data_IF_864123067601
#
_entry.id   IF_864123067601
#
_cell.length_a   1.000
_cell.length_b   1.000
_cell.length_c   1.000
_cell.angle_alpha   90.00
_cell.angle_beta   90.00
_cell.angle_gamma   90.00
#
_symmetry.space_group_name_H-M   'P 1'
#
loop_
_entity.id
_entity.type
_entity.pdbx_description
1 polymer ?
#
# COMPACT_ATOMS: atom_id res chain seq x y z
N UNK A 1 -5.49 14.90 -1.53
CA UNK A 1 -5.02 13.72 -2.18
C UNK A 1 -5.64 12.54 -1.93
N UNK A 2 -5.56 11.57 -3.19
CA UNK A 2 -7.00 10.41 -2.93
C UNK A 2 -5.56 9.34 -2.57
N UNK A 3 -6.45 9.01 -1.52
CA UNK A 3 -5.87 7.72 -1.32
C UNK A 3 -6.85 6.65 -1.80
N UNK A 4 -5.65 6.46 -3.24
CA UNK A 4 -6.84 5.26 -4.07
C UNK A 4 -7.28 3.95 -2.97
N UNK A 5 -6.55 3.67 -2.46
CA UNK A 5 -6.92 2.01 -1.78
C UNK A 5 -8.25 2.59 -1.23
N UNK A 6 -8.55 2.69 -0.50
CA UNK A 6 -9.95 2.98 -0.06
C UNK A 6 -11.13 3.78 -0.76
N UNK A 7 -10.41 4.45 -1.98
CA UNK A 7 -11.59 5.11 -2.82
C UNK A 7 -10.80 4.67 -4.22
N UNK A 8 -10.78 3.27 -4.33
CA UNK A 8 -10.75 2.70 -5.76
C UNK A 8 -12.47 2.39 -5.93
N UNK A 9 -12.92 2.05 -4.95
CA UNK A 9 -14.06 1.50 -4.49
C UNK A 9 -15.15 2.67 -5.37
N UNK A 10 -15.01 3.79 -5.02
CA UNK A 10 -15.88 4.90 -6.01
C UNK A 10 -15.35 5.16 -7.53
N UNK A 11 -14.31 4.26 -7.92
CA UNK A 11 -13.37 4.77 -8.87
C UNK A 11 -14.59 3.94 -10.50
N UNK A 12 -15.24 3.24 -10.14
CA UNK A 12 -16.21 2.75 -11.17
C UNK A 12 -17.50 3.71 -11.20
N UNK A 13 -17.58 4.14 -9.87
CA UNK A 13 -18.86 5.14 -9.63
C UNK A 13 -18.82 6.53 -10.21
N UNK A 14 -17.20 7.02 -9.80
CA UNK A 14 -16.97 8.52 -10.64
C UNK A 14 -16.82 7.89 -12.03
N UNK A 15 -16.32 7.44 -12.69
CA UNK A 15 -16.29 6.76 -14.45
C UNK A 15 -17.65 7.31 -14.45
N UNK A 16 -18.83 6.56 -13.82
CA UNK A 16 -20.45 6.66 -14.15
C UNK A 16 -21.07 8.00 -14.43
N UNK A 17 -21.00 8.53 -12.99
CA UNK A 17 -21.02 9.50 -12.39
C UNK A 17 -20.73 10.94 -13.99
N UNK A 18 -19.54 10.87 -14.14
CA UNK A 18 -18.92 11.48 -15.12
C UNK A 18 -19.17 11.01 -16.65
N UNK A 19 -20.44 10.54 -16.66
CA UNK A 19 -21.06 9.63 -17.93
C UNK A 19 -20.24 9.35 -19.11
N UNK A 20 -20.61 9.76 -20.32
CA UNK A 20 -19.92 9.24 -21.68
C UNK A 20 -18.49 9.34 -21.50
N UNK A 21 -17.63 10.57 -20.97
CA UNK A 21 -16.50 10.99 -20.84
C UNK A 21 -15.55 10.76 -19.50
N UNK A 22 -16.30 10.05 -18.69
CA UNK A 22 -15.64 9.86 -17.41
C UNK A 22 -14.12 9.54 -17.35
N UNK A 23 -14.23 8.22 -18.35
CA UNK A 23 -12.75 7.62 -18.34
C UNK A 23 -11.90 8.88 -18.71
N UNK A 24 -12.20 9.39 -19.80
CA UNK A 24 -11.44 10.22 -20.55
C UNK A 24 -10.98 11.32 -19.04
N UNK A 25 -11.68 11.96 -18.37
CA UNK A 25 -11.60 13.65 -18.12
C UNK A 25 -10.77 12.54 -16.74
N UNK A 26 -11.00 11.57 -16.34
CA UNK A 26 -10.19 11.01 -14.98
C UNK A 26 -8.60 10.64 -15.64
N UNK A 27 -8.68 9.98 -16.87
CA UNK A 27 -7.19 9.78 -17.30
C UNK A 27 -6.37 10.68 -17.38
N UNK A 28 -6.99 11.88 -18.21
CA UNK A 28 -6.76 13.35 -18.05
C UNK A 28 -5.82 14.10 -17.09
N UNK A 29 -7.06 13.46 -15.85
CA UNK A 29 -6.41 14.29 -14.51
C UNK A 29 -5.48 13.51 -13.93
N UNK A 30 -5.51 12.31 -14.06
CA UNK A 30 -4.28 11.63 -13.57
C UNK A 30 -3.09 12.16 -14.10
N UNK A 31 -2.95 11.75 -15.67
CA UNK A 31 -1.79 11.84 -16.46
C UNK A 31 -1.44 13.49 -16.28
N UNK A 32 -2.22 14.36 -15.76
CA UNK A 32 -2.31 15.82 -15.59
C UNK A 32 -1.25 16.21 -14.17
N UNK A 33 -1.31 15.53 -13.27
CA UNK A 33 -0.88 15.07 -12.01
C UNK A 33 0.50 15.12 -11.89
N UNK A 34 0.88 14.17 -12.52
CA UNK A 34 2.72 14.03 -12.73
C UNK A 34 3.33 12.96 -11.72
N UNK A 35 1.93 12.75 -11.25
CA UNK A 35 1.86 11.46 -10.09
C UNK A 35 2.02 10.17 -10.21
N UNK A 36 2.72 9.22 -9.56
CA UNK A 36 2.16 7.72 -9.98
C UNK A 36 1.06 8.01 -8.83
N UNK A 37 0.19 6.84 -9.24
CA UNK A 37 -0.81 5.89 -8.67
C UNK A 37 -0.20 5.02 -8.04
N UNK A 38 -0.32 5.02 -6.23
CA UNK A 38 0.15 4.89 -5.52
C UNK A 38 -0.72 3.30 -5.04
N UNK A 39 -0.57 2.28 -5.10
CA UNK A 39 -0.73 1.06 -5.19
C UNK A 39 -0.74 -0.09 -3.37
N UNK A 40 -1.47 0.14 -2.43
CA UNK A 40 -0.79 -0.58 -1.26
C UNK A 40 -1.64 -1.78 -1.73
N UNK A 41 -1.10 -2.68 -2.19
CA UNK A 41 -1.48 -4.13 -2.95
C UNK A 41 -0.79 -4.84 -3.31
N UNK A 42 -0.91 -6.34 -3.83
CA UNK A 42 -0.39 -7.43 -4.19
C UNK A 42 0.87 -8.00 -3.48
N UNK A 43 1.10 -9.42 -3.48
CA UNK A 43 2.05 -9.96 -3.18
C UNK A 43 3.17 -10.13 -4.12
N UNK A 44 4.49 -10.60 -3.67
CA UNK A 44 5.45 -10.84 -4.41
C UNK A 44 5.72 -12.53 -5.08
N UNK A 45 5.72 -12.87 -5.71
CA UNK A 45 5.41 -13.90 -6.46
C UNK A 45 6.82 -14.87 -5.79
N UNK A 46 7.74 -14.35 -5.42
CA UNK A 46 8.58 -15.44 -4.88
C UNK A 46 8.74 -15.90 -3.65
N UNK A 47 7.64 -14.78 -2.63
CA UNK A 47 7.20 -15.62 -1.29
C UNK A 47 5.93 -15.94 -1.14
N UNK A 48 5.57 -16.91 0.09
CA UNK A 48 4.35 -16.96 0.61
C UNK A 48 3.51 -15.87 0.98
N UNK A 49 2.37 -15.71 0.17
CA UNK A 49 1.31 -14.45 0.96
C UNK A 49 0.99 -14.65 1.90
N UNK A 50 1.29 -13.32 2.81
CA UNK A 50 1.13 -12.78 4.53
C UNK A 50 0.24 -12.28 4.28
N UNK A 51 -1.16 -12.37 3.18
CA UNK A 51 -2.22 -11.55 3.53
C UNK A 51 -2.56 -11.97 4.76
N UNK A 52 -3.87 -11.13 5.04
CA UNK A 52 -4.97 -11.58 6.08
C UNK A 52 -5.86 -13.02 5.67
N UNK A 53 -5.36 -14.36 6.53
CA UNK A 53 -6.19 -15.16 6.17
C UNK A 53 -7.82 -14.82 6.17
N UNK A 54 -9.00 -15.15 5.21
CA UNK A 54 -10.39 -14.77 5.32
C UNK A 54 -10.84 -16.07 4.80
N UNK A 55 -11.61 -16.45 5.29
CA UNK A 55 -12.62 -18.01 4.55
C UNK A 55 -13.20 -17.12 3.01
N UNK A 56 -13.31 -18.21 2.38
CA UNK A 56 -13.20 -18.05 0.83
C UNK A 56 -12.79 -16.78 0.33
N UNK A 57 -11.60 -16.49 0.37
CA UNK A 57 -10.80 -15.43 -0.07
C UNK A 57 -9.40 -16.01 -0.82
N UNK A 58 -9.28 -15.51 -1.71
CA UNK A 58 -7.81 -15.90 -2.33
C UNK A 58 -6.60 -15.37 -1.68
N UNK A 59 -5.30 -16.25 -0.79
CA UNK A 59 -4.77 -15.79 -0.24
C UNK A 59 -3.65 -14.74 -0.52
N UNK A 60 -3.92 -14.69 -1.88
CA UNK A 60 -3.05 -13.67 -2.96
C UNK A 60 -3.06 -12.35 -2.79
N UNK A 61 -5.07 -12.36 -2.60
CA UNK A 61 -5.68 -11.16 -2.94
C UNK A 61 -5.29 -10.13 -0.95
N UNK A 62 -5.04 -8.84 -1.79
CA UNK A 62 -4.81 -8.07 -0.28
C UNK A 62 -6.74 -7.16 0.04
N UNK A 63 -6.67 -6.74 1.58
CA UNK A 63 -8.03 -6.49 1.84
C UNK A 63 -8.10 -5.22 0.94
N UNK A 64 -7.47 -3.97 0.51
CA UNK A 64 -7.38 -2.85 -0.04
C UNK A 64 -8.25 -3.07 -1.53
N UNK A 65 -7.40 -4.22 -2.05
CA UNK A 65 -7.98 -4.95 -3.59
C UNK A 65 -9.43 -5.36 -3.34
N UNK A 66 -9.43 -6.05 -2.88
CA UNK A 66 -10.64 -6.88 -2.86
C UNK A 66 -12.05 -6.36 -2.52
N UNK A 67 -12.04 -5.62 -1.67
CA UNK A 67 -13.76 -5.34 -1.61
C UNK A 67 -14.00 -4.17 -2.97
N UNK A 68 -12.82 -4.20 -3.94
CA UNK A 68 -13.14 -3.17 -5.17
C UNK A 68 -12.38 -3.39 -6.06
N UNK A 69 -12.84 -5.17 -6.83
CA UNK A 69 -12.05 -5.77 -7.90
C UNK A 69 -12.20 -4.98 -9.32
N UNK A 70 -13.54 -4.57 -9.26
CA UNK A 70 -13.82 -3.78 -10.71
C UNK A 70 -13.50 -2.41 -10.62
N UNK A 71 -13.18 -1.78 -9.54
CA UNK A 71 -12.20 -0.34 -9.44
C UNK A 71 -10.79 -0.65 -9.88
N UNK A 72 -10.18 -1.78 -9.26
CA UNK A 72 -8.79 -2.12 -9.98
C UNK A 72 -8.98 -2.62 -11.02
N UNK A 73 -9.87 -2.79 -11.45
CA UNK A 73 -9.68 -3.40 -13.25
C UNK A 73 -9.91 -1.58 -14.03
N UNK A 74 -10.96 -1.03 -13.77
CA UNK A 74 -10.78 0.02 -14.10
C UNK A 74 -9.57 1.43 -14.20
N UNK A 75 -8.89 1.15 -12.82
CA UNK A 75 -7.67 1.69 -12.43
C UNK A 75 -6.58 1.12 -13.45
N UNK A 76 -6.44 -0.14 -13.71
CA UNK A 76 -5.18 -0.53 -14.31
C UNK A 76 -5.58 -0.14 -15.45
N UNK A 77 -6.66 0.07 -16.26
CA UNK A 77 -6.85 0.26 -17.26
C UNK A 77 -6.56 1.89 -17.78
N UNK A 78 -7.08 2.43 -16.76
CA UNK A 78 -6.75 4.24 -17.28
C UNK A 78 -5.06 4.22 -17.08
N UNK A 79 -4.72 3.86 -16.25
CA UNK A 79 -3.11 4.00 -16.39
C UNK A 79 -2.35 3.35 -17.24
N UNK A 80 -2.91 2.51 -18.24
CA UNK A 80 -1.76 1.87 -19.17
C UNK A 80 -2.24 2.66 -20.48
N UNK A 81 -3.98 3.43 -20.49
CA UNK A 81 -4.38 4.24 -21.67
C UNK A 81 -3.70 5.67 -21.46
N UNK A 82 -3.42 6.47 -20.39
CA UNK A 82 -3.33 7.19 -20.35
C UNK A 82 -1.52 7.50 -19.64
N UNK A 83 -1.04 6.61 -19.87
CA UNK A 83 0.36 6.18 -19.28
C UNK A 83 0.87 6.67 -17.97
N UNK A 84 -0.30 6.33 -16.95
CA UNK A 84 -0.05 7.09 -15.91
C UNK A 84 0.89 5.74 -14.80
N UNK A 85 1.91 6.02 -14.59
CA UNK A 85 3.09 5.47 -13.43
C UNK A 85 2.03 4.75 -12.37
N UNK A 86 2.25 3.64 -12.27
CA UNK A 86 1.89 2.90 -10.95
C UNK A 86 3.37 2.69 -10.06
N UNK A 87 2.96 2.68 -8.85
CA UNK A 87 3.77 2.32 -7.81
C UNK A 87 3.07 1.85 -6.83
N UNK A 88 3.74 0.25 -6.80
CA UNK A 88 3.68 -1.01 -5.91
C UNK A 88 4.05 -0.74 -4.57
N UNK A 89 2.90 -0.77 -3.38
CA UNK A 89 3.90 -0.72 -1.98
C UNK A 89 3.03 -2.05 -1.55
N UNK A 90 3.85 -3.36 -1.76
CA UNK A 90 3.57 -4.29 -1.63
C UNK A 90 3.32 -4.79 0.26
N UNK A 91 2.09 -5.09 0.57
CA UNK A 91 2.83 -6.21 2.18
C UNK A 91 4.24 -6.95 2.53
N UNK A 92 4.87 -7.11 1.76
CA UNK A 92 6.20 -7.30 2.22
C UNK A 92 6.95 -6.70 2.24
N UNK A 93 7.47 -5.18 1.80
CA UNK A 93 7.81 -4.02 2.41
C UNK A 93 7.40 -3.61 3.62
N UNK A 94 5.94 -3.21 3.81
CA UNK A 94 5.35 -2.87 4.80
C UNK A 94 5.58 -3.76 5.81
N UNK A 95 5.68 -5.11 6.06
CA UNK A 95 5.76 -5.99 6.72
C UNK A 95 7.44 -6.03 7.29
N UNK A 96 8.44 -5.33 6.87
CA UNK A 96 10.05 -5.23 7.18
C UNK A 96 10.12 -3.70 7.52
N UNK A 97 8.77 -3.24 7.92
CA UNK A 97 9.15 -1.20 8.45
C UNK A 97 8.55 -2.01 9.80
N UNK A 98 7.42 -1.60 10.42
CA UNK A 98 6.69 -1.86 11.68
C UNK A 98 5.97 -3.03 11.64
N UNK A 99 6.26 -3.99 12.51
CA UNK A 99 5.07 -4.85 13.02
C UNK A 99 5.19 -4.54 14.11
N UNK A 100 2.94 -5.05 14.34
CA UNK A 100 2.18 -5.46 15.72
C UNK A 100 3.23 -5.48 16.69
N UNK A 101 4.06 -5.97 16.92
CA UNK A 101 4.82 -6.60 18.13
C UNK A 101 6.31 -5.79 18.25
N UNK A 102 6.29 -5.18 17.54
CA UNK A 102 7.49 -3.54 17.53
C UNK A 102 6.82 -3.08 17.72
N UNK A 103 5.44 -2.82 18.50
CA UNK A 103 4.75 -1.63 18.78
C UNK A 103 5.33 -0.97 19.90
N UNK A 104 5.79 -1.66 20.90
CA UNK A 104 6.14 -1.09 22.49
C UNK A 104 7.31 -0.09 21.73
N UNK A 105 8.34 -0.21 20.96
CA UNK A 105 9.57 0.38 20.87
C UNK A 105 8.89 1.47 20.22
N UNK A 106 7.96 1.65 19.04
CA UNK A 106 7.72 2.24 18.21
C UNK A 106 6.54 3.81 18.82
N UNK A 107 5.92 3.01 20.20
CA UNK A 107 5.24 3.89 21.06
C UNK A 107 6.05 5.21 22.00
N UNK A 108 6.83 4.62 22.53
CA UNK A 108 7.81 5.32 23.11
C UNK A 108 8.67 6.05 22.47
N UNK A 109 9.16 5.62 20.84
CA UNK A 109 9.94 7.11 20.33
C UNK A 109 9.15 7.61 18.97
N UNK A 110 7.99 7.83 19.51
CA UNK A 110 6.79 8.02 18.73
C UNK A 110 6.01 9.24 19.14
N UNK A 111 4.99 8.12 20.00
CA UNK A 111 3.97 8.93 21.01
C UNK A 111 4.82 9.43 22.48
N UNK A 112 5.87 9.42 22.68
CA UNK A 112 6.79 9.49 24.03
C UNK A 112 5.97 8.75 25.59
N UNK A 113 4.98 7.83 25.12
CA UNK A 113 4.37 7.09 25.71
C UNK A 113 4.95 6.03 26.57
N UNK A 114 6.34 6.61 27.52
CA UNK A 114 6.89 5.40 28.44
C UNK A 114 6.20 4.13 28.95
N UNK A 115 6.74 2.93 29.24
CA UNK A 115 6.26 1.85 29.90
C UNK A 115 5.79 2.13 31.18
N UNK A 116 4.69 2.15 31.99
CA UNK A 116 3.77 2.59 32.68
C UNK A 116 2.79 3.68 32.95
N UNK A 117 2.83 4.64 31.80
CA UNK A 117 1.62 5.31 31.62
C UNK A 117 0.42 4.88 31.36
N UNK A 118 -0.78 4.67 32.33
CA UNK A 118 -1.48 4.10 32.18
C UNK A 118 -2.41 4.70 31.64
N UNK A 119 -2.52 5.46 30.47
CA UNK A 119 -3.20 6.77 29.99
C UNK A 119 -3.88 5.17 28.79
N UNK A 120 -5.48 5.75 28.75
CA UNK A 120 -6.29 5.37 27.63
C UNK A 120 -5.96 5.09 26.23
N UNK A 121 -5.03 5.87 25.65
CA UNK A 121 -4.18 5.52 24.65
C UNK A 121 -3.21 4.51 24.22
N UNK A 122 -2.63 4.30 25.82
CA UNK A 122 -1.35 3.45 25.88
C UNK A 122 -2.53 1.80 25.86
N UNK A 123 -3.70 1.74 26.89
CA UNK A 123 -4.35 0.31 27.20
C UNK A 123 -5.19 0.59 25.45
N UNK A 124 -5.74 1.29 25.26
CA UNK A 124 -6.00 1.25 22.92
C UNK A 124 -4.57 -0.04 22.42
N UNK A 125 -3.29 0.75 22.74
CA UNK A 125 -1.99 0.68 21.70
C UNK A 125 -2.09 -1.05 22.23
N UNK A 126 -1.90 -1.23 23.47
CA UNK A 126 -1.61 -2.70 23.79
C UNK A 126 -2.00 -3.51 23.57
N UNK A 127 -3.48 -3.15 23.52
CA UNK A 127 -4.68 -4.42 23.26
C UNK A 127 -4.43 -4.62 21.73
N UNK A 128 -4.35 -3.17 21.17
CA UNK A 128 -4.24 -3.98 19.53
C UNK A 128 -3.19 -4.66 18.95
N UNK A 129 -2.32 -4.32 19.73
CA UNK A 129 -0.91 -4.81 19.61
C UNK A 129 -0.57 -6.19 19.74
N UNK A 130 -1.01 -6.39 21.17
CA UNK A 130 -1.37 -7.50 22.01
C UNK A 130 -1.77 -8.81 20.99
N UNK A 131 -2.71 -8.68 19.86
CA UNK A 131 -3.10 -9.63 19.74
C UNK A 131 -2.48 -10.29 18.82
N UNK A 132 -2.66 -12.00 19.28
CA UNK A 132 -2.29 -12.87 19.09
C UNK A 132 -2.00 -13.45 17.08
N UNK A 133 -3.55 -13.02 16.74
CA UNK A 133 -3.34 -13.23 15.18
C UNK A 133 -3.09 -11.87 14.43
N UNK A 134 -2.88 -10.93 14.71
CA UNK A 134 -2.44 -10.17 14.49
C UNK A 134 -0.24 -9.83 14.24
N UNK A 135 -0.09 -11.27 14.79
CA UNK A 135 1.86 -10.93 15.31
C UNK A 135 2.54 -11.40 13.91
N UNK A 136 3.36 -10.54 13.46
CA UNK A 136 3.98 -10.48 12.42
C UNK A 136 3.39 -9.65 11.44
N UNK A 137 2.58 -9.52 11.33
CA UNK A 137 1.89 -8.16 10.44
C UNK A 137 2.06 -6.73 10.34
N UNK A 138 2.08 -6.00 9.90
CA UNK A 138 2.66 -4.78 9.36
C UNK A 138 1.35 -3.87 10.57
N UNK A 139 1.83 -2.68 10.80
CA UNK A 139 0.88 -1.69 11.53
C UNK A 139 0.75 -0.66 10.62
N UNK A 140 1.67 0.35 10.05
CA UNK A 140 1.08 1.35 9.39
C UNK A 140 0.84 1.41 7.68
N UNK A 141 0.39 0.55 7.22
CA UNK A 141 0.38 0.38 5.75
C UNK A 141 0.48 1.63 4.81
N UNK A 142 -1.10 2.44 5.05
CA UNK A 142 -1.38 3.37 4.34
C UNK A 142 -0.32 4.65 4.61
N UNK A 143 0.04 4.69 5.61
CA UNK A 143 1.33 5.39 6.07
C UNK A 143 2.87 5.30 4.66
N UNK A 144 2.88 4.27 4.74
CA UNK A 144 4.01 3.71 4.35
C UNK A 144 3.67 4.03 2.53
N UNK A 145 2.61 3.89 2.46
CA UNK A 145 2.58 4.11 0.85
C UNK A 145 1.97 5.90 0.49
N UNK A 146 1.86 6.70 1.58
CA UNK A 146 2.09 7.72 1.37
C UNK A 146 3.27 8.43 1.52
N UNK A 147 3.95 8.11 2.26
CA UNK A 147 5.19 8.09 2.07
C UNK A 147 5.63 7.81 1.22
N UNK A 148 6.16 6.81 0.45
CA UNK A 148 6.78 6.19 -0.67
C UNK A 148 6.14 7.12 -1.82
N UNK A 149 4.43 8.36 -1.98
CA UNK A 149 4.36 8.92 -2.61
C UNK A 149 5.19 10.03 -2.35
N UNK A 150 5.28 10.51 -1.08
CA UNK A 150 6.31 12.02 -0.92
C UNK A 150 7.90 11.59 -1.05
N UNK A 151 8.49 10.62 -1.12
CA UNK A 151 9.90 9.96 -1.64
C UNK A 151 9.93 10.07 -2.80
N UNK A 152 8.42 10.05 -3.62
CA UNK A 152 8.84 9.33 -4.92
C UNK A 152 9.65 10.22 -6.23
N UNK A 153 10.46 9.87 -6.76
CA UNK A 153 11.19 10.78 -7.23
C UNK A 153 12.39 11.53 -6.76
N UNK A 154 12.17 12.02 -5.48
CA UNK A 154 12.73 12.99 -4.71
C UNK A 154 13.89 12.37 -3.57
N UNK A 155 13.81 11.56 -3.13
CA UNK A 155 14.68 10.83 -2.35
C UNK A 155 15.57 9.76 -2.20
N UNK A 156 16.00 9.26 -3.39
CA UNK A 156 16.65 7.99 -3.34
C UNK A 156 17.39 7.24 -2.61
N UNK A 157 17.75 8.26 -1.77
CA UNK A 157 18.37 7.61 -0.62
C UNK A 157 17.71 6.93 0.24
N UNK A 158 16.68 7.13 0.49
CA UNK A 158 15.45 7.16 1.42
C UNK A 158 14.37 6.25 0.91
N UNK A 159 14.45 6.26 -0.04
CA UNK A 159 13.32 4.69 -1.17
C UNK A 159 14.09 4.40 -2.40
N UNK A 160 14.20 3.09 -2.34
CA UNK A 160 14.27 2.49 -3.41
C UNK A 160 13.14 2.08 -4.13
N UNK A 161 12.99 2.34 -5.48
CA UNK A 161 11.94 1.13 -6.46
C UNK A 161 12.97 0.84 -7.57
N UNK A 162 12.48 -0.36 -7.76
CA UNK A 162 12.40 -1.45 -8.94
C UNK A 162 11.35 -1.56 -9.85
N UNK A 163 12.09 -2.15 -11.03
CA UNK A 163 10.72 -2.80 -11.90
C UNK A 163 10.36 -3.66 -11.97
N UNK A 164 9.22 -4.35 -11.84
CA UNK A 164 8.48 -5.78 -11.83
C UNK A 164 7.86 -6.05 -13.10
N UNK A 165 7.13 -6.85 -12.64
CA UNK A 165 6.44 -7.63 -13.90
C UNK A 165 4.71 -7.61 -12.70
N UNK A 166 4.14 -6.75 -13.31
CA UNK A 166 2.42 -6.77 -12.48
C UNK A 166 1.98 -8.13 -12.99
N UNK A 167 1.51 -9.41 -12.64
CA UNK A 167 0.46 -10.61 -13.02
C UNK A 167 -0.74 -9.99 -12.42
N UNK A 168 -1.99 -10.56 -12.90
CA UNK A 168 -3.12 -9.83 -12.30
C UNK A 168 -4.18 -11.01 -13.10
N UNK A 169 -4.88 -11.89 -11.54
CA UNK A 169 -5.76 -12.83 -11.77
C UNK A 169 -7.22 -12.31 -12.71
N UNK A 170 -7.39 -13.09 -14.08
CA UNK A 170 -8.39 -13.13 -15.17
C UNK A 170 -9.62 -13.03 -14.33
N UNK A 171 -10.02 -13.63 -13.43
CA UNK A 171 -11.42 -14.05 -13.01
C UNK A 171 -11.81 -13.25 -11.59
N UNK A 172 -10.11 -12.29 -10.57
CA UNK A 172 -10.58 -11.73 -10.09
C UNK A 172 -9.25 -10.91 -9.71
N UNK A 173 -9.51 -9.45 -10.40
CA UNK A 173 -8.63 -8.06 -10.33
C UNK A 173 -7.97 -7.90 -8.82
N UNK A 174 -8.43 -8.26 -8.31
CA UNK A 174 -7.82 -7.94 -6.71
C UNK A 174 -6.92 -8.90 -6.46
N UNK A 175 -6.68 -10.36 -7.12
CA UNK A 175 -5.15 -10.75 -7.23
C UNK A 175 -4.63 -10.05 -8.07
N UNK A 176 -3.33 -9.08 -7.29
CA UNK A 176 -2.38 -8.92 -7.86
C UNK A 176 -0.92 -9.36 -7.51
N UNK A 177 0.07 -9.53 -8.35
CA UNK A 177 1.44 -10.52 -8.58
C UNK A 177 2.40 -9.63 -8.72
N UNK A 178 3.20 -9.24 -8.22
CA UNK A 178 4.22 -8.50 -8.55
C UNK A 178 5.61 -9.62 -8.67
N UNK A 179 6.36 -9.71 -9.95
CA UNK A 179 7.49 -10.64 -9.94
C UNK A 179 8.84 -9.76 -10.64
N UNK A 180 9.76 -10.25 -9.31
CA UNK A 180 11.33 -9.68 -9.88
C UNK A 180 11.58 -10.55 -11.02
N UNK A 181 12.36 -9.80 -12.33
CA UNK A 181 12.62 -10.56 -13.29
C UNK A 181 14.27 -10.75 -13.06
N UNK A 182 14.60 -9.57 -12.38
CA UNK A 182 16.29 -9.94 -11.99
C UNK A 182 16.52 -11.09 -11.46
N UNK A 183 15.80 -11.72 -10.64
CA UNK A 183 16.02 -12.85 -9.84
C UNK A 183 15.37 -13.99 -10.76
N UNK A 184 16.24 -14.86 -11.57
CA UNK A 184 15.33 -16.22 -12.08
C UNK A 184 15.00 -17.28 -11.16
N UNK A 185 14.96 -16.94 -10.11
CA UNK A 185 14.70 -18.27 -8.75
C UNK A 185 13.09 -18.63 -9.56
N UNK A 186 12.89 -19.70 -10.46
CA UNK A 186 11.54 -20.79 -10.59
C UNK A 186 11.76 -21.26 -8.93
N UNK A 187 10.68 -21.13 -8.78
CA UNK A 187 10.08 -22.32 -7.32
C UNK A 187 8.61 -22.53 -7.41
N UNK A 188 7.88 -24.00 -6.56
CA UNK A 188 6.72 -24.11 -6.21
C UNK A 188 5.88 -22.93 -6.23
N UNK A 189 6.55 -22.05 -5.32
CA UNK A 189 5.75 -20.90 -4.71
C UNK A 189 5.62 -19.79 -5.88
N UNK A 190 6.84 -19.61 -6.61
CA UNK A 190 6.43 -18.71 -8.23
C UNK A 190 5.74 -19.11 -9.24
N UNK A 191 4.86 -20.37 -9.43
CA UNK A 191 4.65 -21.34 -10.02
C UNK A 191 2.79 -20.57 -9.50
N UNK A 192 2.74 -21.26 -8.44
CA UNK A 192 1.65 -21.29 -7.21
C UNK A 192 0.83 -19.96 -7.19
N UNK A 193 1.63 -19.06 -7.16
CA UNK A 193 1.43 -17.37 -6.92
C UNK A 193 0.93 -16.98 -8.51
N UNK A 194 1.11 -17.18 -9.43
CA UNK A 194 1.25 -17.07 -10.80
C UNK A 194 0.28 -18.04 -11.66
N UNK A 195 -0.32 -18.69 -11.06
CA UNK A 195 -0.92 -20.12 -11.23
C UNK A 195 -2.70 -18.94 -11.66
N UNK A 196 -3.45 -19.11 -12.65
CA UNK A 196 -4.70 -18.49 -13.10
C UNK A 196 -4.23 -16.82 -13.27
N UNK A 197 -3.23 -16.38 -13.33
CA UNK A 197 -2.83 -14.67 -13.84
C UNK A 197 -2.48 -14.54 -15.42
N UNK A 198 -2.69 -13.43 -15.49
CA UNK A 198 -2.05 -12.67 -17.02
C UNK A 198 -1.06 -11.74 -16.56
N UNK A 199 -0.11 -11.24 -17.64
CA UNK A 199 1.10 -10.46 -17.45
C UNK A 199 0.12 -8.79 -18.38
N UNK A 200 0.02 -8.31 -17.03
CA UNK A 200 -0.25 -7.04 -17.16
C UNK A 200 0.88 -5.63 -18.13
N UNK A 201 1.97 -5.78 -17.89
CA UNK A 201 3.08 -5.64 -18.14
C UNK A 201 4.10 -5.07 -17.00
N UNK A 202 5.12 -4.02 -16.96
CA UNK A 202 6.01 -3.84 -16.19
C UNK A 202 5.63 -2.99 -15.49
N UNK A 203 5.58 -2.94 -13.98
CA UNK A 203 5.30 -1.57 -13.16
C UNK A 203 6.48 -1.54 -12.17
N UNK A 204 6.23 -0.21 -11.22
CA UNK A 204 7.08 0.51 -10.51
C UNK A 204 6.87 -0.36 -9.19
N UNK A 205 7.96 -0.83 -8.26
CA UNK A 205 8.00 -1.32 -6.73
C UNK A 205 8.39 -0.79 -6.02
N UNK A 206 8.49 -0.44 -4.73
CA UNK A 206 9.13 0.16 -3.60
C UNK A 206 9.80 -1.01 -3.29
N UNK A 207 11.08 -1.16 -3.02
CA UNK A 207 11.80 -2.46 -2.72
C UNK A 207 12.42 -2.26 -1.33
N UNK A 208 12.28 -0.89 -1.01
CA UNK A 208 12.58 -0.46 0.39
C UNK A 208 12.50 0.72 0.52
N UNK A 209 12.62 0.87 2.01
CA UNK A 209 12.19 2.25 2.56
C UNK A 209 13.16 2.87 3.63
N UNK A 210 13.79 3.73 3.94
CA UNK A 210 14.76 4.13 5.28
C UNK A 210 13.33 4.65 6.45
N UNK A 211 13.24 3.23 7.39
CA UNK A 211 12.91 3.21 9.08
C UNK A 211 12.65 4.75 9.74
N UNK A 212 14.12 5.03 9.44
CA UNK A 212 14.54 6.57 9.99
C UNK A 212 13.70 7.66 9.33
N UNK A 213 13.91 7.57 8.20
CA UNK A 213 12.79 8.36 7.67
C UNK A 213 12.02 8.49 7.64
N UNK A 214 10.94 8.00 7.70
CA UNK A 214 9.57 7.17 8.00
C UNK A 214 9.36 7.78 9.00
N UNK A 215 9.94 7.62 10.49
CA UNK A 215 10.06 7.75 12.00
C UNK A 215 10.04 9.28 12.21
N UNK A 216 11.13 9.59 11.51
CA UNK A 216 10.90 11.14 11.19
C UNK A 216 10.13 12.11 10.85
N UNK A 217 9.71 11.43 9.73
CA UNK A 217 7.87 12.33 8.73
C UNK A 217 6.93 12.11 10.17
N UNK A 218 6.83 10.81 10.81
CA UNK A 218 5.61 10.90 11.78
C UNK A 218 5.67 11.64 12.83
N UNK A 219 7.24 12.07 13.34
CA UNK A 219 7.65 12.79 14.62
C UNK A 219 7.06 14.43 13.78
N UNK A 220 7.51 14.63 12.75
CA UNK A 220 7.54 15.82 11.69
C UNK A 220 5.85 16.16 12.23
N UNK A 221 4.89 15.06 11.96
CA UNK A 221 3.47 15.56 11.65
C UNK A 221 3.36 15.48 12.86
N UNK A 222 2.90 15.07 13.87
CA UNK A 222 2.75 15.25 15.43
C UNK A 222 3.42 16.22 15.96
N UNK A 223 4.76 16.67 15.72
CA UNK A 223 4.78 18.06 16.16
C UNK A 223 4.19 19.65 15.34
N UNK A 224 4.19 19.71 14.13
CA UNK A 224 3.24 20.20 13.31
C UNK A 224 1.83 20.52 14.01
N UNK A 225 1.15 19.27 14.50
CA UNK A 225 0.31 19.71 14.78
C UNK A 225 0.12 19.86 16.47
N UNK A 226 1.02 19.66 17.23
CA UNK A 226 1.02 20.28 18.87
C UNK A 226 1.12 21.89 18.39
N UNK A 227 1.46 22.24 17.42
CA UNK A 227 1.59 24.05 17.32
C UNK A 227 0.28 24.26 16.53
N UNK A 228 -0.50 23.53 16.11
CA UNK A 228 -2.05 23.89 15.62
C UNK A 228 -2.88 24.46 16.52
N UNK A 229 -2.92 25.72 16.71
CA UNK A 229 -3.94 26.62 17.58
C UNK A 229 -4.89 26.42 15.98
N UNK A 230 -6.07 25.46 16.37
CA UNK A 230 -7.41 25.91 15.80
C UNK A 230 -7.57 27.45 15.47
N UNK A 231 -7.86 28.07 14.51
CA UNK A 231 -8.22 29.44 14.52
C UNK A 231 -9.42 29.52 15.50
N UNK A 232 -9.40 30.24 16.51
CA UNK A 232 -10.07 30.69 17.25
C UNK A 232 -11.46 31.33 16.50
N UNK A 233 -12.81 30.70 16.78
CA UNK A 233 -13.90 31.21 16.61
C UNK A 233 -14.62 32.18 17.18
#
# INVERSE_FOLDING_TARGET
MLDMNGSVGYLDSLVKMLDRDGEQVLGNKLRASRLPIVIMAGVQAEVVPQTLPLPGRDPRSTSNAIYHADGVRVLLRLAKQYSVPLLFVTNNVCNQLLKFQDAGEVLEQLLGLREGEGGLLRKISDTWFGMAHLKGKCVPFDWVAFAAMLLYNRAPTAMKVVQQELWVASKDPSVLVLRDTSNQTQSDVVMKNLEGTELYGMVSTVSYIDHAVMLALAKYAVATHSNYTAPGK
#
